data_IF_535471313959
#
_entry.id   IF_535471313959
#
_cell.length_a   1.000
_cell.length_b   1.000
_cell.length_c   1.000
_cell.angle_alpha   90.00
_cell.angle_beta   90.00
_cell.angle_gamma   90.00
#
_symmetry.space_group_name_H-M   'P 1'
#
loop_
_entity.id
_entity.type
_entity.pdbx_description
1 polymer ?
#
# COMPACT_ATOMS: atom_id res chain seq x y z
N UNK A 1 -26.65 -10.51 87.91
CA UNK A 1 -27.85 -10.47 87.38
C UNK A 1 -27.21 -11.78 86.39
N UNK A 2 -28.36 -12.84 87.29
CA UNK A 2 -28.06 -14.43 87.37
C UNK A 2 -28.85 -14.54 85.98
N UNK A 3 -28.32 -15.41 84.72
CA UNK A 3 -28.76 -16.42 84.44
C UNK A 3 -28.26 -17.01 83.16
N UNK A 4 -27.90 -18.12 82.95
CA UNK A 4 -28.29 -19.53 83.39
C UNK A 4 -27.90 -20.59 82.45
N UNK A 5 -27.25 -21.32 82.33
CA UNK A 5 -26.52 -22.68 81.59
C UNK A 5 -27.85 -23.40 81.08
N UNK A 6 -27.72 -23.72 80.08
CA UNK A 6 -28.46 -26.00 79.82
C UNK A 6 -27.70 -26.29 78.61
N UNK A 7 -27.37 -27.25 78.83
CA UNK A 7 -26.59 -28.32 77.75
C UNK A 7 -27.58 -28.95 77.27
N UNK A 8 -27.37 -29.26 75.66
CA UNK A 8 -28.45 -30.26 75.16
C UNK A 8 -26.68 -31.42 74.22
N UNK A 9 -26.87 -32.41 74.38
CA UNK A 9 -26.34 -34.05 73.74
C UNK A 9 -27.09 -34.13 73.06
N UNK A 10 -26.62 -34.99 72.05
CA UNK A 10 -27.31 -36.05 71.52
C UNK A 10 -28.05 -35.96 69.82
N UNK A 11 -27.51 -36.30 68.58
CA UNK A 11 -27.07 -37.51 68.31
C UNK A 11 -26.22 -37.50 66.97
N UNK A 12 -25.19 -38.38 67.09
CA UNK A 12 -24.45 -38.92 65.61
C UNK A 12 -25.94 -39.53 64.58
N UNK A 13 -25.92 -39.36 63.43
CA UNK A 13 -26.27 -40.17 62.70
C UNK A 13 -25.53 -40.74 61.39
N UNK A 14 -25.23 -41.39 61.17
CA UNK A 14 -24.41 -42.52 60.08
C UNK A 14 -25.05 -42.24 58.89
N UNK A 15 -24.22 -42.10 57.80
CA UNK A 15 -24.50 -42.49 56.45
C UNK A 15 -24.34 -41.13 55.67
N UNK A 16 -24.04 -41.03 54.52
CA UNK A 16 -23.45 -42.00 53.38
C UNK A 16 -22.63 -41.04 52.58
N UNK A 17 -20.95 -42.00 52.52
CA UNK A 17 -20.15 -41.77 51.69
C UNK A 17 -20.20 -42.25 49.99
N UNK A 18 -20.38 -40.96 49.43
CA UNK A 18 -20.61 -41.33 48.18
C UNK A 18 -19.31 -41.38 47.14
N UNK A 19 -19.34 -42.38 46.52
CA UNK A 19 -18.52 -43.53 46.35
C UNK A 19 -17.51 -42.58 45.08
N UNK A 20 -15.89 -42.52 45.40
CA UNK A 20 -15.36 -41.35 44.46
C UNK A 20 -15.20 -42.32 42.79
N UNK A 21 -16.34 -43.23 42.69
CA UNK A 21 -15.74 -43.39 40.82
C UNK A 21 -17.23 -42.33 40.13
N UNK A 22 -17.64 -41.72 40.86
CA UNK A 22 -18.58 -41.07 40.84
C UNK A 22 -18.49 -39.32 40.01
N UNK A 23 -17.41 -39.03 41.00
CA UNK A 23 -16.03 -38.13 40.93
C UNK A 23 -15.40 -37.70 39.52
N UNK A 24 -15.10 -39.07 39.10
CA UNK A 24 -14.26 -39.44 38.09
C UNK A 24 -14.85 -39.30 36.56
N UNK A 25 -16.04 -40.16 36.85
CA UNK A 25 -16.88 -40.18 35.39
C UNK A 25 -17.36 -38.53 35.15
N UNK A 26 -17.40 -38.10 36.25
CA UNK A 26 -18.08 -36.25 35.69
C UNK A 26 -16.71 -35.48 34.71
N UNK A 27 -15.01 -35.81 35.55
CA UNK A 27 -14.49 -35.34 34.76
C UNK A 27 -13.82 -35.60 33.67
N UNK A 28 -14.08 -37.50 33.70
CA UNK A 28 -13.77 -38.03 32.03
C UNK A 28 -14.80 -37.46 31.07
N UNK A 29 -16.36 -37.28 31.15
CA UNK A 29 -17.39 -36.80 30.22
C UNK A 29 -17.10 -35.42 30.20
N UNK A 30 -16.19 -34.58 30.93
CA UNK A 30 -16.13 -33.02 31.12
C UNK A 30 -14.48 -33.50 30.20
N UNK A 31 -13.82 -34.21 30.05
CA UNK A 31 -12.80 -34.24 28.98
C UNK A 31 -13.58 -34.56 28.00
N UNK A 32 -13.60 -35.53 27.88
CA UNK A 32 -14.45 -36.08 26.67
C UNK A 32 -15.10 -35.30 25.65
N UNK A 33 -15.89 -34.32 26.39
CA UNK A 33 -16.92 -33.04 25.87
C UNK A 33 -15.85 -31.67 25.22
N UNK A 34 -14.59 -31.47 25.80
CA UNK A 34 -13.60 -30.70 25.98
C UNK A 34 -13.00 -31.30 24.13
N UNK A 35 -12.40 -32.93 24.11
CA UNK A 35 -11.71 -33.10 23.25
C UNK A 35 -12.64 -33.15 21.78
N UNK A 36 -13.80 -33.26 22.32
CA UNK A 36 -14.77 -33.60 20.98
C UNK A 36 -15.20 -31.81 20.67
N UNK A 37 -14.96 -30.80 21.46
CA UNK A 37 -14.99 -29.45 20.82
C UNK A 37 -13.85 -29.28 19.88
N UNK A 38 -12.38 -29.61 19.62
CA UNK A 38 -11.29 -29.24 18.93
C UNK A 38 -11.49 -30.52 17.48
N UNK A 39 -12.24 -31.07 17.18
CA UNK A 39 -12.15 -31.86 16.69
C UNK A 39 -13.13 -31.79 15.57
N UNK A 40 -14.45 -30.31 15.27
CA UNK A 40 -15.08 -30.04 14.75
C UNK A 40 -14.89 -28.66 14.04
N UNK A 41 -14.19 -27.42 14.45
CA UNK A 41 -13.61 -26.74 13.74
C UNK A 41 -12.74 -27.16 12.30
N UNK A 42 -12.97 -27.57 11.00
CA UNK A 42 -11.82 -27.41 10.23
C UNK A 42 -11.30 -26.05 10.49
N UNK A 43 -9.92 -25.93 10.82
CA UNK A 43 -8.93 -24.78 10.52
C UNK A 43 -8.72 -25.01 9.30
N UNK A 44 -9.87 -24.55 8.12
CA UNK A 44 -9.38 -24.64 6.68
C UNK A 44 -8.05 -23.04 7.56
N UNK A 45 -6.96 -24.34 7.13
CA UNK A 45 -6.03 -23.40 6.64
C UNK A 45 -6.32 -22.79 5.51
N UNK A 46 -6.90 -21.96 5.34
CA UNK A 46 -7.13 -21.13 3.82
C UNK A 46 -5.54 -20.61 3.76
N UNK A 47 -4.82 -21.60 2.97
CA UNK A 47 -3.59 -20.82 2.57
C UNK A 47 -3.95 -19.25 1.64
N UNK A 48 -3.13 -18.79 1.97
CA UNK A 48 -3.29 -17.06 1.82
C UNK A 48 -2.95 -16.79 0.14
N UNK A 49 -4.24 -16.71 -0.31
CA UNK A 49 -3.67 -16.39 -2.22
C UNK A 49 -2.47 -15.74 -2.87
N UNK A 50 -1.19 -16.92 -3.00
CA UNK A 50 -0.65 -16.43 -3.76
C UNK A 50 -0.30 -15.02 -4.28
N UNK A 51 0.44 -14.03 -4.39
CA UNK A 51 -0.12 -12.58 -5.05
C UNK A 51 0.12 -12.67 -6.02
N UNK A 52 1.24 -13.55 -6.95
CA UNK A 52 0.81 -13.81 -8.94
C UNK A 52 -0.35 -14.02 -8.90
N UNK A 53 -1.21 -15.38 -8.24
CA UNK A 53 -2.47 -15.86 -8.29
C UNK A 53 -3.93 -13.88 -8.68
N UNK A 54 -3.53 -13.31 -7.63
CA UNK A 54 -4.23 -12.07 -7.35
C UNK A 54 -4.25 -11.07 -8.45
N UNK A 55 -2.81 -11.05 -8.73
CA UNK A 55 -3.00 -10.63 -10.33
C UNK A 55 -3.18 -11.16 -11.39
N UNK A 56 -2.81 -12.76 -11.67
CA UNK A 56 -3.67 -13.47 -12.73
C UNK A 56 -5.17 -12.89 -12.44
N UNK A 57 -5.60 -12.65 -11.41
CA UNK A 57 -6.74 -13.21 -11.42
C UNK A 57 -7.44 -11.33 -11.65
N UNK A 58 -6.22 -10.53 -11.82
CA UNK A 58 -7.14 -8.78 -11.65
C UNK A 58 -7.91 -8.60 -12.45
N UNK A 59 -9.14 -7.88 -12.42
CA UNK A 59 -10.13 -7.44 -13.37
C UNK A 59 -9.17 -6.07 -14.48
N UNK A 60 -10.08 -6.72 -15.53
CA UNK A 60 -9.34 -5.80 -17.08
C UNK A 60 -10.99 -5.25 -17.92
N UNK A 61 -11.71 -5.49 -17.73
CA UNK A 61 -13.04 -5.02 -17.86
C UNK A 61 -14.00 -4.49 -16.96
N UNK A 62 -14.87 -3.43 -17.39
CA UNK A 62 -15.98 -2.74 -16.70
C UNK A 62 -17.35 -3.84 -16.27
N UNK A 63 -17.29 -4.82 -17.57
CA UNK A 63 -18.52 -5.77 -17.71
C UNK A 63 -18.17 -6.80 -16.32
N UNK A 64 -16.64 -6.92 -15.89
CA UNK A 64 -16.51 -7.73 -15.15
C UNK A 64 -16.02 -7.24 -13.23
N UNK A 65 -16.24 -5.61 -13.48
CA UNK A 65 -16.27 -4.83 -12.65
C UNK A 65 -17.83 -4.47 -11.94
N UNK A 66 -18.21 -4.02 -12.82
CA UNK A 66 -19.85 -3.63 -12.16
C UNK A 66 -20.76 -4.99 -11.69
N UNK A 67 -20.79 -6.08 -11.87
CA UNK A 67 -21.76 -6.50 -11.16
C UNK A 67 -20.83 -7.05 -9.38
N UNK A 68 -19.24 -6.88 -9.18
CA UNK A 68 -19.22 -6.64 -7.88
C UNK A 68 -19.41 -5.41 -7.18
N UNK A 69 -19.56 -4.21 -7.85
CA UNK A 69 -19.97 -3.31 -7.16
C UNK A 69 -21.45 -2.85 -7.32
N UNK A 70 -22.77 -3.68 -7.53
CA UNK A 70 -23.78 -3.30 -7.58
C UNK A 70 -23.81 -2.25 -8.95
N UNK A 71 -23.17 -1.96 -10.07
CA UNK A 71 -23.22 -1.19 -10.65
C UNK A 71 -23.62 -2.22 -12.09
N UNK A 72 -24.32 -0.96 -13.00
CA UNK A 72 -24.47 -1.30 -14.65
C UNK A 72 -23.50 -0.22 -15.62
N UNK A 73 -23.78 -0.86 -16.89
CA UNK A 73 -23.28 0.06 -18.12
C UNK A 73 -24.28 1.47 -18.14
N UNK A 74 -25.28 1.30 -17.45
CA UNK A 74 -26.59 2.61 -17.64
C UNK A 74 -25.82 3.70 -16.61
N UNK A 75 -25.53 3.41 -15.67
CA UNK A 75 -24.49 4.05 -14.67
C UNK A 75 -23.36 5.01 -14.91
N UNK A 76 -22.26 4.02 -15.85
CA UNK A 76 -21.12 4.59 -16.46
C UNK A 76 -21.12 4.17 -17.77
N UNK A 77 -21.69 5.21 -18.68
CA UNK A 77 -21.68 4.47 -20.24
C UNK A 77 -20.28 4.80 -21.38
N UNK A 78 -19.86 5.58 -20.36
CA UNK A 78 -18.71 6.40 -20.79
C UNK A 78 -17.51 5.67 -21.12
N UNK A 79 -17.28 4.75 -19.69
CA UNK A 79 -16.12 4.13 -19.25
C UNK A 79 -15.51 3.13 -20.29
N UNK A 80 -16.62 1.97 -21.13
CA UNK A 80 -16.18 1.36 -22.24
C UNK A 80 -15.30 2.31 -23.24
N UNK A 81 -15.31 3.24 -23.59
CA UNK A 81 -14.83 3.67 -24.70
C UNK A 81 -13.81 4.55 -24.25
N UNK A 82 -13.84 5.29 -23.15
CA UNK A 82 -12.57 5.85 -22.24
C UNK A 82 -11.69 4.99 -22.19
N UNK A 83 -11.71 3.20 -22.19
CA UNK A 83 -11.00 2.82 -21.79
C UNK A 83 -9.69 1.88 -23.20
N UNK A 84 -10.39 2.77 -23.73
CA UNK A 84 -9.08 2.00 -25.17
C UNK A 84 -8.05 3.36 -25.45
N UNK A 85 -8.29 4.23 -24.51
CA UNK A 85 -6.98 5.04 -24.48
C UNK A 85 -5.76 4.51 -23.08
N UNK A 86 -6.70 4.32 -22.26
CA UNK A 86 -5.72 3.55 -21.05
C UNK A 86 -6.24 2.33 -20.83
N UNK A 87 -5.95 1.16 -20.62
CA UNK A 87 -6.77 -0.24 -20.22
C UNK A 87 -6.75 0.46 -18.31
N UNK A 88 -7.86 -0.60 -18.15
CA UNK A 88 -8.11 -0.60 -16.82
C UNK A 88 -7.38 -2.23 -16.35
N UNK A 89 -6.34 -1.98 -15.21
CA UNK A 89 -6.38 -3.30 -14.95
C UNK A 89 -6.27 -3.11 -12.79
N UNK A 90 -7.54 -3.86 -12.40
CA UNK A 90 -7.57 -3.61 -10.69
C UNK A 90 -7.50 -4.71 -9.92
N UNK A 91 -6.54 -5.16 -9.25
CA UNK A 91 -6.92 -6.91 -8.30
C UNK A 91 -8.20 -6.12 -7.49
N UNK A 92 -8.66 -7.77 -7.66
CA UNK A 92 -10.10 -8.21 -6.36
C UNK A 92 -9.73 -7.66 -5.07
N UNK A 93 -8.20 -7.85 -4.42
CA UNK A 93 -8.33 -7.49 -2.98
C UNK A 93 -8.43 -5.54 -2.95
N UNK A 94 -8.30 -4.81 -3.67
CA UNK A 94 -8.53 -3.73 -3.87
C UNK A 94 -10.09 -3.29 -4.25
N UNK A 95 -10.39 -3.92 -5.21
CA UNK A 95 -11.94 -3.94 -5.34
C UNK A 95 -12.94 -4.33 -4.07
N UNK A 96 -12.28 -4.84 -3.53
CA UNK A 96 -13.35 -5.51 -2.50
C UNK A 96 -13.18 -4.39 -1.00
N UNK A 97 -12.62 -3.02 -1.63
CA UNK A 97 -12.54 -2.46 -0.55
C UNK A 97 -13.43 -1.14 -0.79
N UNK A 98 -14.21 -1.03 -2.34
CA UNK A 98 -14.78 -0.01 -2.37
C UNK A 98 -16.23 -0.48 -2.16
N UNK A 99 -17.23 0.64 -2.31
CA UNK A 99 -18.54 0.65 -1.62
C UNK A 99 -19.13 0.14 -2.62
N UNK A 100 -20.44 -0.88 -2.35
CA UNK A 100 -21.19 -1.30 -3.02
C UNK A 100 -22.13 -0.24 -3.65
N UNK A 101 -22.68 -0.19 -4.84
CA UNK A 101 -23.74 0.65 -5.00
C UNK A 101 -23.13 2.15 -5.39
N UNK A 102 -22.64 2.74 -4.85
CA UNK A 102 -21.40 3.84 -5.42
C UNK A 102 -20.83 4.25 -6.58
N UNK A 103 -21.22 4.84 -7.25
CA UNK A 103 -20.75 5.31 -8.78
C UNK A 103 -19.23 6.08 -8.37
N UNK A 104 -19.62 6.96 -7.15
CA UNK A 104 -18.70 8.12 -6.49
C UNK A 104 -17.17 7.64 -6.06
N UNK A 105 -17.36 6.30 -5.73
CA UNK A 105 -16.65 5.97 -4.69
C UNK A 105 -15.01 5.94 -5.08
N UNK A 106 -14.59 7.08 -4.33
CA UNK A 106 -12.74 7.25 -4.22
C UNK A 106 -11.84 6.24 -4.97
N UNK A 107 -12.08 4.92 -4.65
CA UNK A 107 -11.41 3.82 -4.99
C UNK A 107 -11.71 3.68 -6.65
N UNK A 108 -12.98 3.66 -6.79
CA UNK A 108 -12.99 3.51 -8.26
C UNK A 108 -12.94 4.43 -9.07
N UNK A 109 -13.00 5.77 -8.98
CA UNK A 109 -12.50 6.79 -9.67
C UNK A 109 -10.89 7.06 -9.98
N UNK A 110 -10.27 6.02 -9.11
CA UNK A 110 -8.85 6.05 -9.19
C UNK A 110 -8.52 4.80 -9.99
N UNK A 111 -9.57 4.19 -10.72
CA UNK A 111 -8.83 3.05 -11.74
C UNK A 111 -10.20 2.81 -12.86
N UNK A 112 -11.31 3.60 -12.89
CA UNK A 112 -11.93 3.64 -13.59
C UNK A 112 -12.07 4.85 -15.05
N UNK A 113 -11.79 4.20 -16.31
CA UNK A 113 -11.80 5.36 -16.81
C UNK A 113 -13.44 5.95 -17.04
N UNK A 114 -12.39 7.78 -17.71
CA UNK A 114 -14.00 8.63 -17.92
C UNK A 114 -13.86 8.83 -19.22
N UNK A 115 -14.59 9.97 -19.57
CA UNK A 115 -14.97 10.37 -21.13
C UNK A 115 -13.82 11.62 -21.01
N UNK A 116 -13.84 12.50 -19.93
CA UNK A 116 -12.99 13.91 -20.02
C UNK A 116 -11.39 12.60 -19.76
N UNK A 117 -11.20 12.33 -19.53
CA UNK A 117 -9.79 11.61 -20.20
C UNK A 117 -9.67 11.24 -21.47
N UNK A 118 -10.54 11.28 -22.45
CA UNK A 118 -10.33 11.63 -24.18
C UNK A 118 -10.05 13.10 -24.27
N UNK A 119 -10.34 13.84 -23.63
CA UNK A 119 -10.28 15.15 -23.83
C UNK A 119 -9.22 16.18 -24.10
N UNK A 120 -8.32 16.88 -24.66
CA UNK A 120 -7.35 17.56 -24.82
C UNK A 120 -7.02 18.58 -24.08
N UNK A 121 -6.41 18.87 -22.95
CA UNK A 121 -6.29 20.19 -22.15
C UNK A 121 -4.97 20.76 -21.99
N UNK A 122 -5.03 22.23 -22.33
CA UNK A 122 -3.89 23.16 -22.38
C UNK A 122 -3.08 22.71 -21.45
N UNK A 123 -1.82 22.86 -21.43
CA UNK A 123 -0.68 22.68 -20.54
C UNK A 123 -0.66 21.04 -19.93
N UNK A 124 -1.40 20.27 -20.72
CA UNK A 124 -1.40 18.90 -20.12
C UNK A 124 -0.27 17.91 -21.39
N UNK A 125 0.29 16.73 -20.97
CA UNK A 125 1.37 16.72 -22.21
C UNK A 125 1.80 14.98 -22.07
N UNK A 126 1.70 14.19 -22.65
CA UNK A 126 2.66 12.92 -22.26
C UNK A 126 3.97 12.76 -21.53
N UNK A 127 4.61 13.74 -21.42
CA UNK A 127 5.83 13.91 -20.15
C UNK A 127 5.70 15.15 -19.53
N UNK A 128 4.93 14.88 -18.63
CA UNK A 128 4.68 16.16 -17.49
C UNK A 128 6.19 16.67 -16.59
N UNK A 129 6.76 15.52 -16.82
CA UNK A 129 8.29 15.30 -15.73
C UNK A 129 9.69 15.80 -16.96
N UNK A 130 9.67 15.90 -18.08
CA UNK A 130 10.65 15.80 -18.69
C UNK A 130 11.87 14.44 -18.36
N UNK A 131 11.01 13.25 -18.36
CA UNK A 131 11.73 12.17 -17.76
C UNK A 131 12.19 11.70 -19.12
N UNK A 132 11.88 11.64 -20.25
CA UNK A 132 12.55 11.33 -21.12
C UNK A 132 13.87 11.87 -21.83
N UNK A 133 14.29 13.17 -21.43
CA UNK A 133 15.28 13.86 -21.63
C UNK A 133 16.24 13.86 -20.92
N UNK A 134 16.18 13.54 -19.48
CA UNK A 134 16.96 13.72 -18.11
C UNK A 134 17.36 12.53 -17.56
N UNK A 135 17.76 11.42 -18.57
CA UNK A 135 18.34 10.13 -18.29
C UNK A 135 19.98 9.88 -18.43
N UNK A 136 20.66 10.14 -17.20
CA UNK A 136 22.36 9.87 -17.99
C UNK A 136 22.61 8.53 -18.39
N UNK A 137 22.05 7.78 -18.35
CA UNK A 137 21.94 6.08 -18.38
C UNK A 137 20.65 5.51 -18.59
N UNK A 138 20.14 4.76 -19.56
CA UNK A 138 18.91 3.51 -19.79
C UNK A 138 18.79 3.05 -18.12
N UNK A 139 17.67 3.48 -17.67
CA UNK A 139 17.42 3.11 -16.91
C UNK A 139 17.53 4.07 -15.48
N UNK A 140 18.28 5.05 -15.27
CA UNK A 140 18.90 5.57 -14.28
C UNK A 140 18.51 6.85 -14.46
N UNK A 141 17.86 7.60 -13.44
CA UNK A 141 17.60 8.74 -13.10
C UNK A 141 18.37 9.22 -11.99
N UNK A 142 19.38 10.49 -12.15
CA UNK A 142 20.36 10.82 -10.75
C UNK A 142 20.05 12.37 -11.17
N UNK A 143 18.80 12.62 -10.47
CA UNK A 143 18.44 14.19 -10.54
C UNK A 143 19.33 14.77 -8.75
N UNK A 144 19.82 14.29 -8.47
CA UNK A 144 20.00 14.56 -7.04
C UNK A 144 21.41 13.96 -6.55
N UNK A 145 22.61 14.75 -6.15
CA UNK A 145 23.43 14.33 -5.84
C UNK A 145 24.13 13.12 -4.88
N UNK A 146 23.18 12.41 -3.47
CA UNK A 146 23.03 11.37 -3.09
C UNK A 146 21.99 10.40 -3.60
N UNK A 147 21.74 10.54 -4.32
CA UNK A 147 20.44 9.28 -4.76
C UNK A 147 20.46 8.99 -6.20
N UNK A 148 20.32 7.55 -6.34
CA UNK A 148 19.60 7.34 -7.80
C UNK A 148 18.68 6.90 -7.53
N UNK A 149 17.62 6.97 -8.61
CA UNK A 149 16.31 6.15 -9.13
C UNK A 149 16.54 5.08 -10.23
N UNK A 150 16.38 4.27 -10.00
CA UNK A 150 16.47 2.57 -10.68
C UNK A 150 15.06 2.63 -11.24
N UNK A 151 14.97 2.33 -12.89
CA UNK A 151 13.64 1.78 -13.35
C UNK A 151 13.67 0.31 -13.40
N UNK A 152 12.98 -0.61 -12.49
CA UNK A 152 13.04 -1.87 -12.60
C UNK A 152 12.30 -2.48 -13.38
N UNK A 153 11.10 -2.39 -13.22
CA UNK A 153 10.34 -3.03 -14.85
C UNK A 153 9.42 -1.63 -14.90
N UNK A 154 8.69 -2.02 -16.57
CA UNK A 154 7.37 -1.24 -16.85
C UNK A 154 6.27 -1.53 -16.32
N UNK A 155 6.00 -2.52 -15.63
CA UNK A 155 4.58 -3.26 -15.36
C UNK A 155 4.29 -3.03 -14.31
N UNK A 156 2.74 -2.78 -13.60
CA UNK A 156 2.37 -2.61 -12.36
C UNK A 156 0.86 -3.79 -12.21
N UNK A 157 0.74 -3.40 -11.06
CA UNK A 157 -1.01 -4.15 -10.80
C UNK A 157 -2.03 -3.89 -11.12
N UNK A 158 -2.00 -2.51 -11.02
CA UNK A 158 -2.83 -1.46 -11.22
C UNK A 158 -2.33 -0.34 -11.96
N UNK A 159 -3.22 -0.13 -13.09
CA UNK A 159 -3.33 0.95 -13.84
C UNK A 159 -3.98 2.40 -13.20
N UNK A 160 -3.36 3.05 -12.69
CA UNK A 160 -3.96 4.29 -11.79
C UNK A 160 -4.67 5.36 -13.12
N UNK A 161 -5.61 6.03 -12.89
CA UNK A 161 -6.35 6.98 -13.84
C UNK A 161 -5.19 8.08 -13.80
N UNK A 162 -4.86 8.78 -12.18
CA UNK A 162 -3.83 9.64 -12.46
C UNK A 162 -2.31 9.66 -12.54
N UNK A 163 -1.75 7.99 -13.13
CA UNK A 163 -0.33 7.93 -13.54
C UNK A 163 0.22 8.87 -14.41
N UNK A 164 0.96 9.60 -13.83
CA UNK A 164 2.46 10.61 -14.67
C UNK A 164 3.05 10.07 -15.44
N UNK A 165 3.36 8.67 -15.13
CA UNK A 165 3.92 7.95 -16.40
C UNK A 165 2.94 6.46 -17.15
N UNK A 166 1.64 7.11 -17.23
CA UNK A 166 0.79 6.36 -18.18
C UNK A 166 0.80 6.35 -19.92
N UNK A 167 2.14 7.40 -20.08
CA UNK A 167 2.57 7.27 -21.47
C UNK A 167 3.93 6.60 -21.79
N UNK A 168 4.19 6.61 -20.94
CA UNK A 168 6.18 6.38 -20.07
C UNK A 168 6.47 5.31 -21.26
N UNK A 169 7.79 5.52 -22.31
CA UNK A 169 8.25 4.27 -22.80
C UNK A 169 9.03 3.53 -21.93
N UNK A 170 8.29 2.51 -21.54
CA UNK A 170 8.59 1.52 -20.64
C UNK A 170 9.87 0.51 -21.73
N UNK A 171 9.49 0.21 -22.42
CA UNK A 171 10.04 -0.66 -22.94
C UNK A 171 11.76 -0.18 -23.60
N UNK A 172 11.81 1.51 -23.67
CA UNK A 172 13.55 1.97 -23.87
C UNK A 172 14.32 2.01 -22.86
N UNK A 173 13.23 1.87 -21.42
CA UNK A 173 13.80 2.25 -20.07
C UNK A 173 13.73 1.33 -19.23
N UNK A 174 13.27 0.22 -19.45
CA UNK A 174 13.44 -1.50 -18.78
C UNK A 174 14.90 -1.71 -18.40
N UNK A 175 15.31 -2.21 -17.35
CA UNK A 175 15.99 -3.22 -17.13
C UNK A 175 16.44 -4.23 -17.67
N UNK A 176 16.82 -4.73 -18.53
CA UNK A 176 16.78 -6.57 -18.55
C UNK A 176 17.73 -7.11 -17.55
N UNK A 177 17.08 -8.11 -17.04
CA UNK A 177 18.44 -8.87 -15.84
C UNK A 177 19.79 -8.66 -16.36
N UNK A 178 20.60 -8.84 -17.25
CA UNK A 178 21.78 -8.94 -17.84
C UNK A 178 22.70 -7.25 -17.88
N UNK A 179 21.34 -6.22 -17.56
CA UNK A 179 21.65 -4.53 -17.89
C UNK A 179 21.80 -4.03 -16.21
N UNK A 180 21.90 -5.08 -15.02
CA UNK A 180 22.25 -4.51 -13.52
C UNK A 180 23.60 -4.20 -13.39
N UNK A 181 24.67 -5.37 -14.06
CA UNK A 181 26.11 -4.64 -14.00
C UNK A 181 25.93 -3.39 -14.27
N UNK A 182 25.69 -2.32 -15.58
CA UNK A 182 25.61 -1.55 -15.79
C UNK A 182 25.22 -0.24 -14.32
N UNK A 183 23.96 -1.01 -13.74
CA UNK A 183 23.96 0.18 -12.44
C UNK A 183 24.68 -0.14 -11.60
N UNK A 184 25.71 -1.05 -11.29
CA UNK A 184 26.66 -1.37 -10.25
C UNK A 184 27.62 -0.51 -10.56
N UNK A 185 28.20 -1.04 -11.95
CA UNK A 185 29.49 -0.32 -12.22
C UNK A 185 29.24 1.64 -12.12
N UNK A 186 27.67 1.88 -12.22
CA UNK A 186 27.60 3.44 -12.32
C UNK A 186 27.71 3.73 -10.96
N UNK A 187 27.11 2.89 -9.61
CA UNK A 187 27.16 3.45 -8.68
C UNK A 187 28.99 3.14 -8.01
N UNK A 188 29.49 2.15 -8.57
CA UNK A 188 30.95 2.65 -8.52
C UNK A 188 31.96 4.00 -8.48
N UNK A 189 31.19 4.18 -10.01
CA UNK A 189 32.10 5.49 -10.25
C UNK A 189 31.60 6.92 -9.74
N UNK A 190 29.99 6.64 -8.94
CA UNK A 190 29.34 7.86 -8.48
C UNK A 190 29.56 7.49 -6.79
N UNK A 191 30.61 7.53 -6.01
CA UNK A 191 30.61 7.33 -4.51
C UNK A 191 30.13 8.13 -3.59
N UNK A 192 30.07 9.37 -3.88
CA UNK A 192 28.74 10.11 -3.25
C UNK A 192 27.54 9.55 -2.85
N UNK A 193 26.84 8.81 -3.81
CA UNK A 193 25.63 8.28 -3.83
C UNK A 193 25.58 7.07 -2.89
N UNK A 194 24.48 7.49 -1.54
CA UNK A 194 24.40 6.55 -0.95
C UNK A 194 23.18 6.27 -0.37
N UNK A 195 22.18 6.16 -1.84
CA UNK A 195 20.64 5.95 -1.32
C UNK A 195 20.52 5.18 -2.87
N UNK A 196 19.68 4.36 -3.12
CA UNK A 196 19.23 3.86 -4.37
C UNK A 196 17.76 3.72 -4.25
N UNK A 197 16.83 4.28 -5.34
CA UNK A 197 15.55 3.89 -4.79
C UNK A 197 15.21 3.26 -6.35
N UNK A 198 14.44 2.12 -6.06
CA UNK A 198 13.73 1.38 -6.85
C UNK A 198 12.24 2.07 -7.25
N UNK A 199 11.92 1.79 -8.43
CA UNK A 199 10.56 2.66 -9.04
C UNK A 199 10.79 2.46 -10.47
N UNK A 200 9.96 2.82 -11.53
CA UNK A 200 9.52 2.23 -12.59
C UNK A 200 7.98 2.31 -12.55
N UNK A 201 7.56 0.86 -13.42
CA UNK A 201 5.80 0.72 -12.95
C UNK A 201 5.33 0.78 -11.71
N UNK A 202 6.17 -0.74 -11.14
CA UNK A 202 5.83 -1.17 -9.65
C UNK A 202 7.45 -2.05 -9.78
N UNK A 203 8.37 -1.84 -8.58
CA UNK A 203 9.29 -2.54 -8.47
C UNK A 203 9.36 -4.15 -8.16
N UNK A 204 7.94 -3.88 -7.11
CA UNK A 204 7.84 -5.26 -6.68
C UNK A 204 6.88 -6.35 -7.45
N UNK A 205 6.89 -6.02 -8.32
CA UNK A 205 6.63 -6.47 -9.41
C UNK A 205 7.23 -7.55 -9.81
N UNK A 206 8.81 -7.53 -9.58
CA UNK A 206 9.62 -8.14 -9.85
C UNK A 206 9.81 -9.57 -8.40
N UNK A 207 10.00 -11.01 -9.45
CA UNK A 207 10.00 -11.84 -8.29
C UNK A 207 11.05 -11.89 -7.45
N UNK A 208 10.62 -12.34 -5.93
CA UNK A 208 11.54 -12.20 -4.67
C UNK A 208 12.77 -13.18 -4.88
N UNK A 209 13.25 -13.72 -5.60
CA UNK A 209 14.52 -14.37 -6.67
C UNK A 209 15.45 -13.19 -7.30
N UNK A 210 14.60 -12.12 -8.01
CA UNK A 210 15.10 -11.55 -8.93
C UNK A 210 15.54 -9.97 -7.70
N UNK A 211 14.97 -9.51 -6.65
CA UNK A 211 14.97 -8.38 -6.34
C UNK A 211 16.18 -9.23 -5.06
N UNK A 212 16.25 -10.29 -4.70
CA UNK A 212 17.30 -10.74 -3.21
C UNK A 212 18.59 -10.47 -4.31
N UNK A 213 18.96 -11.24 -5.23
CA UNK A 213 20.00 -11.24 -6.10
C UNK A 213 20.35 -9.52 -6.64
N UNK A 214 19.77 -8.90 -6.91
CA UNK A 214 19.87 -7.12 -7.05
C UNK A 214 19.97 -6.94 -5.60
N UNK A 215 19.47 -6.97 -4.63
CA UNK A 215 19.79 -6.48 -3.36
C UNK A 215 20.76 -6.67 -2.73
N UNK A 216 21.42 -8.20 -3.20
CA UNK A 216 22.61 -8.62 -2.55
C UNK A 216 23.54 -7.85 -3.00
N UNK A 217 23.55 -7.63 -4.57
CA UNK A 217 25.07 -6.79 -5.28
C UNK A 217 25.07 -4.99 -4.94
N UNK A 218 23.61 -4.71 -4.37
CA UNK A 218 23.41 -3.32 -3.18
C UNK A 218 24.52 -3.56 -1.84
N UNK A 219 24.11 -4.65 -1.13
CA UNK A 219 24.94 -4.95 0.37
C UNK A 219 26.10 -4.95 -0.21
N UNK A 220 26.63 -5.05 -1.47
CA UNK A 220 28.58 -5.39 -1.53
C UNK A 220 28.95 -4.11 -1.70
N UNK A 221 27.89 -3.05 -2.03
CA UNK A 221 28.69 -1.40 -2.10
C UNK A 221 28.83 -0.57 -0.73
N UNK A 222 29.94 -0.65 -0.57
CA UNK A 222 30.09 0.02 1.21
C UNK A 222 29.78 1.14 1.45
N UNK A 223 29.34 1.99 0.12
CA UNK A 223 28.80 3.47 0.55
C UNK A 223 27.10 3.81 0.17
N UNK A 224 26.63 2.69 -0.03
CA UNK A 224 25.25 2.82 0.24
C UNK A 224 24.81 2.60 1.52
N UNK A 225 24.01 3.27 1.62
CA UNK A 225 23.57 3.04 3.49
C UNK A 225 22.15 2.63 3.22
N UNK A 226 20.82 3.27 2.23
CA UNK A 226 19.87 3.20 2.16
C UNK A 226 19.21 2.72 0.92
N UNK A 227 18.02 1.54 0.92
CA UNK A 227 17.12 1.60 -0.39
C UNK A 227 16.12 1.60 -0.24
N UNK A 228 15.85 2.56 -1.04
CA UNK A 228 14.37 2.66 -1.08
C UNK A 228 13.45 1.92 -1.76
N UNK A 229 11.93 1.64 -1.83
CA UNK A 229 11.26 0.85 -2.50
C UNK A 229 9.92 1.97 -2.89
N UNK A 230 9.50 2.07 -3.71
CA UNK A 230 8.28 3.30 -3.79
C UNK A 230 7.40 2.28 -5.15
N UNK A 231 6.23 1.39 -4.12
CA UNK A 231 5.55 0.43 -4.41
C UNK A 231 4.06 0.32 -4.62
N UNK A 232 2.83 0.41 -5.43
CA UNK A 232 1.58 0.32 -4.69
C UNK A 232 1.47 -0.91 -4.85
N UNK A 233 1.81 -1.78 -5.51
CA UNK A 233 1.48 -3.23 -4.93
C UNK A 233 0.47 -3.44 -3.79
N UNK A 234 1.73 -3.42 -2.57
CA UNK A 234 1.14 -4.14 -1.53
C UNK A 234 -0.08 -3.46 -0.59
N UNK A 235 -0.59 -1.82 -1.72
CA UNK A 235 -1.67 -1.57 -1.51
C UNK A 235 -3.29 -2.59 -1.98
N UNK A 236 -2.20 -2.54 -3.41
CA UNK A 236 -3.52 -3.37 -4.07
C UNK A 236 -3.57 -4.87 -4.21
N UNK A 237 -2.46 -5.69 -3.78
CA UNK A 237 -2.08 -6.86 -3.44
C UNK A 237 -1.31 -7.16 -2.30
N UNK A 238 -2.06 -7.24 -1.15
CA UNK A 238 -1.45 -7.27 -0.02
C UNK A 238 -0.58 -8.28 0.62
N UNK A 239 -0.91 -9.64 -0.13
CA UNK A 239 -0.16 -11.06 -0.14
C UNK A 239 0.93 -10.70 -0.58
N UNK A 240 1.29 -9.86 -1.34
CA UNK A 240 2.73 -9.56 -2.36
C UNK A 240 4.09 -9.18 -0.87
N UNK A 241 3.69 -8.77 0.31
CA UNK A 241 4.29 -9.02 1.68
C UNK A 241 4.00 -10.39 1.84
N UNK A 242 4.98 -11.26 1.63
CA UNK A 242 5.29 -12.63 1.99
C UNK A 242 6.48 -12.92 2.61
N UNK A 243 6.44 -14.32 3.00
CA UNK A 243 7.84 -14.23 3.80
C UNK A 243 9.43 -14.53 3.35
N UNK A 244 8.99 -15.08 1.17
CA UNK A 244 10.40 -14.58 0.44
C UNK A 244 10.88 -13.47 0.46
N UNK A 245 9.72 -11.94 0.62
CA UNK A 245 9.95 -10.94 0.79
C UNK A 245 11.03 -10.12 2.05
N UNK A 246 10.50 -10.96 2.95
CA UNK A 246 10.48 -10.87 4.45
C UNK A 246 12.45 -11.18 4.48
N UNK A 247 12.04 -11.86 3.90
CA UNK A 247 13.76 -12.71 4.21
C UNK A 247 14.59 -12.28 3.54
N UNK A 248 14.67 -11.63 2.35
CA UNK A 248 15.76 -11.05 1.56
C UNK A 248 15.71 -9.36 2.42
N UNK A 249 14.92 -8.86 2.54
CA UNK A 249 14.77 -7.53 3.56
C UNK A 249 15.42 -7.53 4.70
N UNK A 250 14.90 -8.72 5.88
CA UNK A 250 15.89 -8.83 6.69
C UNK A 250 17.28 -8.95 6.85
N UNK A 251 17.91 -9.73 6.09
CA UNK A 251 19.40 -9.90 5.66
C UNK A 251 19.72 -8.47 4.79
N UNK A 252 19.10 -7.58 4.75
CA UNK A 252 19.62 -6.44 4.05
C UNK A 252 20.33 -5.73 4.89
N UNK A 253 21.64 -5.23 4.63
CA UNK A 253 22.73 -4.45 5.66
C UNK A 253 21.76 -2.99 6.27
N UNK A 254 21.47 -2.79 4.26
CA UNK A 254 21.04 -1.48 3.88
C UNK A 254 19.68 -0.95 4.92
N UNK A 255 19.41 0.30 5.28
CA UNK A 255 18.00 0.52 5.66
C UNK A 255 17.14 0.94 4.77
N UNK A 256 16.40 -0.27 4.56
CA UNK A 256 14.94 -0.35 3.96
C UNK A 256 14.00 0.45 3.95
N UNK A 257 13.30 1.17 3.48
CA UNK A 257 12.35 2.32 2.99
C UNK A 257 11.66 1.45 2.24
N UNK A 258 10.20 1.11 2.48
CA UNK A 258 8.74 0.98 1.52
C UNK A 258 8.18 2.38 1.58
N UNK A 259 8.09 3.01 0.42
CA UNK A 259 7.46 3.87 0.02
C UNK A 259 5.62 3.29 -0.35
N UNK A 260 4.89 3.12 0.67
CA UNK A 260 3.61 2.83 -0.21
C UNK A 260 2.88 4.10 -0.90
N UNK A 261 2.04 4.09 -1.58
CA UNK A 261 1.24 4.85 -2.76
C UNK A 261 -0.26 4.58 -2.69
N UNK A 262 -0.97 5.59 -1.33
CA UNK A 262 -2.34 5.63 -1.27
C UNK A 262 -2.66 6.81 -0.83
N UNK A 263 -4.40 7.15 -1.40
CA UNK A 263 -4.57 8.00 -1.62
C UNK A 263 -6.16 8.81 -0.80
N UNK A 264 -6.73 7.46 -0.45
CA UNK A 264 -8.03 7.47 0.50
C UNK A 264 -7.78 6.67 1.38
N UNK A 265 -8.30 6.79 2.69
CA UNK A 265 -8.44 5.80 3.93
C UNK A 265 -9.08 4.75 3.54
N UNK A 266 -9.98 4.29 2.87
CA UNK A 266 -10.81 3.27 2.46
C UNK A 266 -9.62 2.45 1.80
N UNK A 267 -8.34 2.60 1.94
CA UNK A 267 -7.18 1.52 0.75
C UNK A 267 -6.72 1.40 1.82
N UNK A 268 -6.91 1.19 3.55
CA UNK A 268 -6.03 1.05 4.40
C UNK A 268 -7.02 0.04 4.75
N UNK A 269 -6.95 -0.93 4.78
CA UNK A 269 -7.78 -1.74 5.87
C UNK A 269 -6.90 -2.71 6.81
N UNK A 270 -7.31 -3.83 7.37
CA UNK A 270 -6.70 -4.77 8.32
C UNK A 270 -5.89 -5.66 7.75
N UNK A 271 -6.28 -6.01 6.28
CA UNK A 271 -5.16 -6.80 5.48
C UNK A 271 -3.39 -6.21 5.42
N UNK A 272 -3.76 -5.09 5.18
CA UNK A 272 -2.67 -3.72 4.53
C UNK A 272 -2.18 -3.69 6.12
N UNK A 273 -2.68 -3.76 7.38
CA UNK A 273 -2.30 -3.08 8.63
C UNK A 273 -1.21 -4.51 9.30
N UNK A 274 -1.80 -5.94 8.61
CA UNK A 274 -0.82 -6.81 8.85
C UNK A 274 -0.15 -7.28 8.33
N UNK A 275 0.17 -6.82 7.28
CA UNK A 275 1.38 -6.69 6.35
C UNK A 275 2.39 -6.09 6.87
N UNK A 276 1.82 -4.89 7.20
CA UNK A 276 2.67 -3.64 7.72
C UNK A 276 3.19 -3.69 8.50
N UNK A 277 2.80 -4.14 10.15
CA UNK A 277 3.44 -5.16 11.17
C UNK A 277 4.55 -6.20 10.86
N UNK A 278 4.51 -7.32 9.52
CA UNK A 278 5.56 -7.94 9.50
C UNK A 278 6.50 -7.03 9.02
N UNK A 279 6.42 -6.12 8.05
CA UNK A 279 7.70 -5.37 7.11
C UNK A 279 8.15 -4.22 8.53
N UNK A 280 7.36 -4.26 9.37
CA UNK A 280 7.67 -3.38 10.51
C UNK A 280 9.21 -4.18 11.08
N UNK A 281 8.36 -5.39 11.84
CA UNK A 281 9.03 -6.31 12.64
C UNK A 281 10.50 -6.98 11.97
N UNK A 282 10.34 -6.83 10.38
CA UNK A 282 11.69 -7.03 9.47
C UNK A 282 12.64 -5.74 9.61
N UNK A 283 12.14 -4.85 10.13
CA UNK A 283 12.71 -3.42 9.96
C UNK A 283 13.06 -2.37 9.06
N UNK A 284 11.91 -2.79 8.44
CA UNK A 284 11.51 -1.85 7.30
C UNK A 284 10.95 -0.24 7.64
N UNK A 285 11.18 0.62 7.44
CA UNK A 285 10.28 2.38 7.55
C UNK A 285 9.46 1.89 6.89
N UNK A 286 7.80 2.56 6.83
CA UNK A 286 7.08 1.83 6.02
C UNK A 286 6.48 3.64 5.83
N UNK A 287 6.51 4.03 4.65
CA UNK A 287 5.90 5.42 4.46
C UNK A 287 4.69 5.51 3.45
N UNK A 288 4.03 6.49 3.29
CA UNK A 288 3.04 6.83 2.30
C UNK A 288 3.42 8.16 1.27
N UNK A 289 3.07 7.91 0.39
CA UNK A 289 3.12 9.57 -0.86
C UNK A 289 1.60 9.15 -1.16
N UNK A 290 1.02 10.03 -1.68
CA UNK A 290 0.17 10.07 -2.15
C UNK A 290 -0.11 11.58 -3.42
N UNK A 291 -0.85 11.45 -3.67
CA UNK A 291 -1.35 12.82 -4.98
C UNK A 291 -2.44 13.18 -4.24
N UNK A 292 -2.94 14.63 -4.40
CA UNK A 292 -4.19 15.36 -4.11
C UNK A 292 -5.27 14.99 -5.84
N UNK A 293 -6.02 14.49 -5.62
CA UNK A 293 -6.95 14.40 -7.02
C UNK A 293 -8.13 14.74 -6.41
N UNK A 294 -8.93 15.45 -7.34
CA UNK A 294 -10.58 16.14 -7.04
C UNK A 294 -11.20 14.97 -7.36
N UNK A 295 -12.01 15.06 -6.19
CA UNK A 295 -13.32 14.41 -6.07
C UNK A 295 -13.30 12.95 -5.45
N UNK A 296 -11.53 12.76 -4.60
CA UNK A 296 -11.38 10.97 -4.32
C UNK A 296 -10.70 12.25 -2.61
N UNK A 297 -10.04 12.71 -2.44
CA UNK A 297 -9.58 13.00 -1.08
C UNK A 297 -9.17 14.68 -1.21
N UNK A 298 -9.48 15.78 -1.99
CA UNK A 298 -9.37 16.96 -1.97
C UNK A 298 -10.23 17.63 -0.81
N UNK A 299 -10.30 16.73 0.37
CA UNK A 299 -11.24 17.36 1.25
C UNK A 299 -10.58 17.46 2.07
N UNK A 300 -10.95 18.07 3.61
CA UNK A 300 -10.33 18.09 5.16
C UNK A 300 -10.25 16.61 5.62
N UNK A 301 -11.23 16.16 5.32
CA UNK A 301 -11.87 15.29 6.04
C UNK A 301 -10.98 13.94 5.43
N UNK A 302 -10.73 13.88 4.40
CA UNK A 302 -10.84 12.76 3.51
C UNK A 302 -8.65 12.72 3.76
N UNK A 303 -8.45 13.68 4.02
CA UNK A 303 -7.21 13.37 4.13
C UNK A 303 -6.43 13.93 5.85
N UNK A 304 -7.67 14.06 6.45
CA UNK A 304 -7.48 13.68 7.81
C UNK A 304 -7.72 12.08 8.26
N UNK A 305 -8.62 11.74 7.72
CA UNK A 305 -8.89 10.13 7.54
C UNK A 305 -7.80 9.12 7.05
N UNK A 306 -7.34 9.25 6.05
CA UNK A 306 -6.36 9.17 5.28
C UNK A 306 -4.83 9.17 6.19
N UNK A 307 -4.57 10.12 6.89
CA UNK A 307 -3.42 10.32 7.84
C UNK A 307 -3.57 9.26 8.93
N UNK A 308 -4.79 9.44 9.74
CA UNK A 308 -5.22 8.58 10.80
C UNK A 308 -4.81 7.24 10.43
N UNK A 309 -5.88 6.82 9.16
CA UNK A 309 -5.77 5.09 8.89
C UNK A 309 -4.21 4.64 8.56
N UNK A 310 -3.40 5.55 7.96
CA UNK A 310 -2.15 5.16 7.93
C UNK A 310 -1.71 5.24 9.11
N UNK A 311 -1.51 5.79 9.68
CA UNK A 311 -0.75 5.90 11.16
C UNK A 311 -0.97 4.66 11.65
N UNK A 312 -2.55 4.68 12.11
CA UNK A 312 -2.72 3.05 12.81
C UNK A 312 -2.28 2.28 12.28
N UNK A 313 -2.03 1.62 10.99
CA UNK A 313 -1.41 0.69 10.40
C UNK A 313 -0.01 0.61 10.39
N UNK A 314 0.71 1.70 11.21
CA UNK A 314 1.97 2.00 11.56
C UNK A 314 2.79 2.58 10.40
N UNK A 315 2.20 3.58 9.42
CA UNK A 315 2.42 3.37 7.91
C UNK A 315 2.77 5.62 8.41
N UNK A 316 4.13 6.05 8.11
CA UNK A 316 3.89 7.51 8.11
C UNK A 316 3.60 8.22 6.63
N UNK A 317 2.74 8.96 7.32
CA UNK A 317 2.39 10.14 6.03
C UNK A 317 3.40 10.83 5.53
N UNK A 318 4.40 10.79 4.36
CA UNK A 318 5.47 11.47 3.72
C UNK A 318 5.23 12.69 3.00
N UNK A 319 4.81 12.19 1.53
CA UNK A 319 4.28 13.25 0.66
C UNK A 319 2.79 13.47 0.23
N UNK A 320 2.36 14.21 0.15
CA UNK A 320 1.13 14.35 -0.73
C UNK A 320 1.49 14.95 -2.08
N UNK A 321 1.62 14.83 -2.97
CA UNK A 321 2.04 15.60 -4.55
C UNK A 321 0.78 16.48 -4.74
N UNK A 322 1.17 17.46 -5.29
CA UNK A 322 0.13 18.34 -6.24
C UNK A 322 -0.13 17.56 -7.64
N UNK A 323 -1.12 17.59 -8.28
CA UNK A 323 -1.28 17.08 -9.38
C UNK A 323 -0.23 17.22 -10.82
N UNK A 324 0.48 16.02 -10.97
CA UNK A 324 1.53 16.34 -12.22
C UNK A 324 0.41 16.15 -13.50
N UNK A 325 0.66 17.27 -14.83
CA UNK A 325 -0.20 17.45 -15.77
C UNK A 325 0.00 16.50 -16.76
N UNK A 326 -0.17 15.60 -16.71
CA UNK A 326 -0.26 14.53 -17.53
C UNK A 326 -1.89 14.41 -18.36
N UNK A 327 -1.83 13.93 -19.79
CA UNK A 327 -3.15 14.17 -20.94
C UNK A 327 -3.26 13.09 -19.98
N UNK A 328 -4.86 13.44 -20.10
CA UNK A 328 -6.33 12.44 -19.82
C UNK A 328 -6.40 12.76 -18.18
N UNK A 329 -5.31 13.49 -17.58
CA UNK A 329 -5.62 13.43 -15.71
C UNK A 329 -6.43 14.72 -15.57
N UNK A 330 -6.41 15.75 -16.18
CA UNK A 330 -6.76 16.95 -15.66
C UNK A 330 -7.84 17.67 -15.07
N UNK A 331 -8.58 16.75 -15.28
CA UNK A 331 -10.38 16.34 -14.34
C UNK A 331 -10.27 16.02 -12.79
N UNK A 332 -8.64 15.61 -12.53
CA UNK A 332 -8.14 14.94 -10.97
C UNK A 332 -7.64 16.68 -10.02
N UNK A 333 -6.88 17.54 -11.76
CA UNK A 333 -6.24 18.37 -10.63
C UNK A 333 -6.71 19.50 -10.43
N UNK A 334 -6.38 20.02 -9.26
CA UNK A 334 -6.53 21.26 -8.33
C UNK A 334 -5.28 22.09 -8.35
N UNK A 335 -5.87 23.88 -8.13
CA UNK A 335 -4.68 24.81 -8.28
C UNK A 335 -4.01 24.42 -6.86
N UNK A 336 -2.54 25.17 -7.09
CA UNK A 336 -2.01 25.48 -5.84
C UNK A 336 -2.31 26.10 -4.67
N UNK A 337 -3.11 27.04 -4.82
CA UNK A 337 -3.36 27.90 -4.15
C UNK A 337 -4.38 26.95 -3.56
N UNK A 338 -5.39 26.35 -3.61
CA UNK A 338 -6.40 25.08 -3.03
C UNK A 338 -5.71 24.49 -2.45
N UNK A 339 -4.98 23.83 -3.15
CA UNK A 339 -4.29 22.65 -2.14
C UNK A 339 -3.24 23.28 -1.09
N UNK A 340 -2.95 24.25 -1.39
CA UNK A 340 -1.91 24.92 -0.14
C UNK A 340 -3.08 25.44 0.91
N UNK A 341 -4.31 26.18 0.51
CA UNK A 341 -5.47 26.23 1.73
C UNK A 341 -5.93 24.64 2.57
N UNK A 342 -6.33 23.70 1.70
CA UNK A 342 -6.68 22.56 2.03
C UNK A 342 -5.98 22.17 3.41
N UNK A 343 -4.77 21.71 2.92
CA UNK A 343 -3.22 21.21 3.73
C UNK A 343 -3.19 22.45 5.01
N UNK A 344 -3.57 23.45 4.62
CA UNK A 344 -3.61 24.76 5.80
C UNK A 344 -4.63 24.22 6.85
N UNK A 345 -6.08 24.03 6.52
CA UNK A 345 -6.79 23.45 7.51
C UNK A 345 -6.60 22.21 7.83
N UNK A 346 -6.25 21.17 6.95
CA UNK A 346 -5.60 19.84 7.94
C UNK A 346 -4.75 20.22 8.83
N UNK A 347 -3.65 20.77 8.68
CA UNK A 347 -2.77 21.13 9.60
C UNK A 347 -3.20 21.69 10.96
N UNK A 348 -4.67 21.70 11.10
CA UNK A 348 -5.27 22.77 12.15
C UNK A 348 -5.86 21.24 13.08
N UNK A 349 -6.14 19.92 11.93
CA UNK A 349 -6.87 18.95 12.82
C UNK A 349 -5.77 18.09 13.07
N UNK A 350 -4.65 17.95 12.54
CA UNK A 350 -3.66 16.72 12.70
C UNK A 350 -2.35 17.07 13.37
N UNK A 351 -1.81 16.21 14.46
CA UNK A 351 -0.73 16.46 14.63
C UNK A 351 0.84 17.06 13.74
N UNK A 352 1.77 17.86 14.09
CA UNK A 352 2.70 17.34 13.05
C UNK A 352 3.38 16.21 12.06
N UNK A 353 3.49 15.30 12.98
CA UNK A 353 3.99 13.96 12.38
C UNK A 353 3.02 13.33 11.59
N UNK A 354 1.86 13.62 11.71
CA UNK A 354 0.61 13.18 10.83
C UNK A 354 0.60 14.03 9.53
N UNK A 355 0.95 15.20 9.60
CA UNK A 355 1.16 16.01 8.48
C UNK A 355 2.16 15.82 7.25
N UNK A 356 1.82 15.25 6.01
CA UNK A 356 2.05 14.98 4.99
C UNK A 356 2.80 16.07 4.30
N UNK A 357 3.87 16.40 4.03
CA UNK A 357 4.47 17.56 2.88
C UNK A 357 3.48 17.50 1.82
N UNK A 358 2.98 18.55 1.13
CA UNK A 358 2.44 19.12 -0.05
C UNK A 358 3.71 19.00 -0.61
N UNK A 359 4.16 18.76 -1.82
CA UNK A 359 4.94 18.88 -2.72
C UNK A 359 4.83 18.90 -4.01
N UNK A 360 5.61 19.33 -4.69
CA UNK A 360 5.56 18.92 -6.77
C UNK A 360 6.81 19.04 -7.18
N UNK A 361 6.75 17.68 -8.42
CA UNK A 361 8.08 17.71 -9.14
C UNK A 361 7.87 18.94 -10.10
N UNK A 362 9.23 19.80 -10.06
CA UNK A 362 9.13 20.64 -11.28
C UNK A 362 10.30 20.30 -11.86
N UNK A 363 10.23 19.75 -13.54
CA UNK A 363 11.46 19.42 -13.88
C UNK A 363 12.62 20.73 -13.74
N UNK A 364 13.86 20.31 -13.79
CA UNK A 364 14.98 21.30 -13.52
C UNK A 364 15.41 21.36 -12.15
N UNK A 365 14.16 21.24 -11.27
CA UNK A 365 14.47 21.99 -9.61
C UNK A 365 15.96 21.11 -9.01
N UNK A 366 16.01 21.41 -8.02
CA UNK A 366 17.70 20.22 -7.44
C UNK A 366 16.81 19.84 -6.53
N UNK A 367 15.74 20.06 -5.97
CA UNK A 367 14.73 18.94 -4.87
C UNK A 367 13.54 19.43 -5.74
N UNK A 368 12.74 18.46 -4.44
CA UNK A 368 10.78 18.21 -4.67
C UNK A 368 10.73 19.37 -3.88
N UNK A 369 10.24 20.61 -4.93
CA UNK A 369 9.34 21.84 -3.96
C UNK A 369 8.54 21.73 -3.62
N UNK A 370 8.82 21.62 -2.16
CA UNK A 370 7.58 21.97 -1.18
C UNK A 370 6.76 22.87 -1.37
N UNK A 371 5.63 23.10 -0.94
CA UNK A 371 4.97 24.51 -0.51
C UNK A 371 4.14 24.21 0.50
N UNK A 372 4.66 25.16 1.30
CA UNK A 372 3.91 25.60 2.74
C UNK A 372 2.41 25.29 3.20
N UNK A 373 1.33 24.65 3.92
CA UNK A 373 0.27 24.96 4.37
C UNK A 373 -0.13 26.84 3.79
N UNK A 374 -1.37 26.81 3.74
CA UNK A 374 -1.37 28.24 3.95
C UNK A 374 -3.08 28.43 4.77
N UNK A 375 -3.01 28.85 6.07
CA UNK A 375 -3.37 28.89 7.40
C UNK A 375 -5.05 29.60 7.09
#
# INVERSE_FOLDING_TARGET
MFVGVHRGIIKRDSQERRPIGQRLAAIITQFNLILQIFDVIPIQNATETHWSTELAQAIKSPAELWPLLGLTEQDLPAAHKAMASFKMLVPRPFVSRMEFGNVNDPLLKQVLADDIEMLPVAGYSKDPLDEGNHNPQKAIVHKYERRILVITTGTCAVNCRYCFRRHFPYGDNQLAQKEWDSVIDYLKDHPEVNEVILSGGDPLMLKDSQLSQHIARLNDLPQLKRLRIHSRLPVVIPSRINDELLAWVSQSRLDVVLVLHSNHAHEIDQSIADKVALLKRAGVTVLNQGVLLRGVNDSVEAQVNLSEALFAAGILPYYMFTFDPIEGGAHFDISIEAAQQLMGQVAQKLPGYLMPKLAKEIPGEPAKTVLAPRL
#
